data_IF_975146160541
#
_entry.id   IF_975146160541
#
_cell.length_a   1.000
_cell.length_b   1.000
_cell.length_c   1.000
_cell.angle_alpha   90.00
_cell.angle_beta   90.00
_cell.angle_gamma   90.00
#
_symmetry.space_group_name_H-M   'P 1'
#
loop_
_entity.id
_entity.type
_entity.pdbx_description
1 polymer ?
#
# COMPACT_ATOMS: atom_id res chain seq x y z
N UNK A 1 10.10 10.36 10.84
CA UNK A 1 9.35 10.94 10.11
C UNK A 1 7.51 10.26 9.46
N UNK A 2 7.07 10.90 8.95
CA UNK A 2 5.53 10.24 8.45
C UNK A 2 6.02 9.84 6.92
N UNK A 3 5.51 8.57 6.80
CA UNK A 3 5.23 7.68 5.67
C UNK A 3 3.85 7.39 4.79
N UNK A 4 3.32 7.48 4.08
CA UNK A 4 2.00 6.77 3.41
C UNK A 4 2.20 5.68 2.43
N UNK A 5 1.83 4.84 2.89
CA UNK A 5 2.07 3.62 2.34
C UNK A 5 0.37 2.78 1.06
N UNK A 6 0.84 3.56 -0.12
CA UNK A 6 -0.61 3.13 -0.81
C UNK A 6 -0.94 1.69 -1.25
N UNK A 7 -1.54 0.96 -0.68
CA UNK A 7 -1.18 -0.42 -0.97
C UNK A 7 -1.40 -1.25 0.44
N UNK A 8 -2.20 -2.54 0.55
CA UNK A 8 -2.58 -3.32 1.47
C UNK A 8 -1.91 -4.59 1.35
N UNK A 9 -0.99 -5.20 -0.03
CA UNK A 9 -0.82 -6.22 -0.70
C UNK A 9 0.59 -6.36 -0.03
N UNK A 10 1.39 -7.09 0.01
CA UNK A 10 3.07 -8.00 0.45
C UNK A 10 3.95 -6.92 0.50
N UNK A 11 4.31 -5.92 -0.50
CA UNK A 11 4.65 -5.40 -0.73
C UNK A 11 4.93 -3.80 0.07
N UNK A 12 3.11 -3.20 0.12
CA UNK A 12 3.12 -2.27 1.20
C UNK A 12 2.99 -3.14 2.86
N UNK A 13 2.67 -3.72 2.70
CA UNK A 13 3.06 -4.42 4.32
C UNK A 13 4.10 -4.91 4.83
N UNK A 14 5.31 -5.48 4.02
CA UNK A 14 6.97 -5.42 4.28
C UNK A 14 7.13 -3.99 4.64
N UNK A 15 7.36 -2.94 3.63
CA UNK A 15 7.62 -1.66 4.04
C UNK A 15 6.89 -1.21 4.58
N UNK A 16 5.78 -0.73 5.30
CA UNK A 16 5.47 -0.65 6.70
C UNK A 16 5.55 -0.75 7.68
N UNK A 17 5.79 -2.19 7.85
CA UNK A 17 6.21 -2.67 8.84
C UNK A 17 7.89 -2.46 8.82
N UNK A 18 8.85 -2.62 7.61
CA UNK A 18 10.41 -1.83 8.40
C UNK A 18 10.22 -0.78 8.54
N UNK A 19 9.93 0.05 8.27
CA UNK A 19 9.67 1.39 8.58
C UNK A 19 9.19 2.00 9.67
N UNK A 20 8.54 1.38 10.05
CA UNK A 20 7.59 1.38 11.54
C UNK A 20 9.05 0.85 12.56
N UNK A 21 9.31 -0.03 12.52
CA UNK A 21 10.47 -0.67 13.31
C UNK A 21 11.70 0.14 13.02
N UNK A 22 11.83 1.24 12.23
CA UNK A 22 12.82 2.11 12.06
C UNK A 22 12.50 3.67 12.61
N UNK A 23 11.26 3.67 13.02
CA UNK A 23 10.61 4.35 14.60
C UNK A 23 10.14 5.49 13.48
N UNK A 24 9.60 5.25 12.29
CA UNK A 24 9.01 5.77 11.51
C UNK A 24 7.31 5.77 11.83
N UNK A 25 6.32 7.10 11.39
CA UNK A 25 5.13 7.24 11.58
C UNK A 25 4.60 6.41 10.37
N UNK A 26 3.58 5.63 10.02
CA UNK A 26 3.23 4.91 8.95
C UNK A 26 1.66 4.57 9.06
N UNK A 27 1.14 4.93 8.05
CA UNK A 27 -0.09 4.98 7.72
C UNK A 27 -0.81 4.08 6.05
N UNK A 28 -0.77 2.99 6.37
CA UNK A 28 -1.66 2.26 5.20
C UNK A 28 -2.83 2.79 4.83
N UNK A 29 -2.98 2.97 3.14
CA UNK A 29 -3.74 3.23 2.49
C UNK A 29 -4.32 1.98 1.58
N UNK A 30 -6.00 1.95 1.77
CA UNK A 30 -6.86 1.30 0.98
C UNK A 30 -7.94 2.29 0.34
N UNK A 31 -8.46 1.58 -1.15
CA UNK A 31 -9.35 1.68 -1.30
C UNK A 31 -10.73 2.42 -0.52
N UNK A 32 -11.06 0.78 0.48
CA UNK A 32 -12.12 1.03 1.92
C UNK A 32 -11.68 0.45 2.30
N UNK A 33 -11.69 1.34 3.78
CA UNK A 33 -11.19 0.63 5.28
C UNK A 33 -11.96 -0.93 5.54
N UNK A 34 -13.30 -0.60 5.90
CA UNK A 34 -14.25 -1.35 6.11
C UNK A 34 -14.18 -2.89 5.90
N UNK A 35 -14.34 -3.07 4.10
CA UNK A 35 -13.81 -3.67 3.02
C UNK A 35 -12.38 -4.45 3.39
N UNK A 36 -11.30 -3.58 3.73
CA UNK A 36 -10.34 -4.09 4.04
C UNK A 36 -10.04 -4.69 5.19
N UNK A 37 -10.74 -4.21 6.23
CA UNK A 37 -10.75 -5.28 7.96
C UNK A 37 -11.50 -6.25 7.90
N UNK A 38 -12.53 -6.35 7.01
CA UNK A 38 -13.72 -7.39 6.86
C UNK A 38 -13.18 -8.54 6.47
N UNK A 39 -12.09 -8.46 4.86
CA UNK A 39 -11.32 -10.02 5.14
C UNK A 39 -10.65 -10.61 6.03
N UNK A 40 -10.76 -12.02 5.93
CA UNK A 40 -9.94 -12.86 6.54
C UNK A 40 -9.50 -13.66 5.93
N UNK A 41 -9.64 -14.37 4.83
CA UNK A 41 -9.21 -15.45 3.93
C UNK A 41 -7.38 -14.72 3.83
N UNK A 42 -6.95 -15.92 3.87
CA UNK A 42 -5.57 -16.18 2.99
C UNK A 42 -5.53 -15.28 1.62
N UNK A 43 -4.78 -14.51 0.96
CA UNK A 43 -4.46 -14.34 -0.47
C UNK A 43 -3.89 -15.48 -1.13
N UNK A 44 -3.76 -15.48 -2.42
CA UNK A 44 -3.36 -16.47 -3.47
C UNK A 44 -2.31 -16.88 -3.74
N UNK A 45 -0.85 -16.14 -1.99
CA UNK A 45 0.60 -16.92 -1.73
C UNK A 45 0.49 -17.53 -0.29
N UNK A 46 -1.18 -17.63 0.00
CA UNK A 46 -0.92 -18.08 1.71
C UNK A 46 -0.60 -16.89 2.53
N UNK A 47 -0.48 -15.83 2.32
CA UNK A 47 -0.70 -14.61 3.39
C UNK A 47 -1.25 -14.43 4.23
N UNK A 48 -1.86 -13.92 5.65
CA UNK A 48 -2.86 -13.69 6.20
C UNK A 48 -3.42 -12.45 5.84
N UNK A 49 -4.81 -12.55 6.10
CA UNK A 49 -5.54 -11.20 5.50
C UNK A 49 -4.71 -9.71 6.45
N UNK A 50 -5.15 -8.53 5.97
CA UNK A 50 -4.58 -7.63 6.47
C UNK A 50 -5.48 -7.40 7.94
N UNK A 51 -6.22 -7.97 8.18
CA UNK A 51 -6.75 -7.57 9.63
C UNK A 51 -5.83 -8.24 10.76
N UNK A 52 -5.55 -9.18 10.09
CA UNK A 52 -5.00 -10.55 10.83
C UNK A 52 -3.33 -9.91 10.92
N UNK A 53 -2.77 -9.22 9.43
CA UNK A 53 -1.44 -8.95 10.03
C UNK A 53 -1.39 -7.14 10.82
N UNK A 54 -2.43 -7.25 10.33
CA UNK A 54 -2.51 -5.95 11.90
C UNK A 54 -2.11 -5.89 13.26
N UNK A 55 -2.86 -6.80 13.66
CA UNK A 55 -2.94 -7.11 15.14
C UNK A 55 -0.98 -7.40 14.94
N UNK A 56 -0.04 -7.82 14.58
CA UNK A 56 1.32 -8.07 14.41
C UNK A 56 1.70 -6.41 14.75
N UNK A 57 1.10 -5.30 13.98
CA UNK A 57 1.62 -4.01 13.83
C UNK A 57 1.04 -2.73 14.17
N UNK A 58 -0.06 -3.16 15.36
CA UNK A 58 -0.62 -2.38 15.74
C UNK A 58 -0.18 -0.66 16.20
N UNK A 59 0.65 -0.39 15.92
CA UNK A 59 1.00 0.79 15.62
C UNK A 59 1.31 1.79 14.18
N UNK A 60 0.88 0.70 13.15
CA UNK A 60 0.57 1.21 12.18
C UNK A 60 -0.39 1.35 11.54
N UNK A 61 -1.51 2.46 10.97
CA UNK A 61 -2.84 3.13 11.30
C UNK A 61 -3.46 2.30 9.71
N UNK A 62 -4.37 2.10 9.46
CA UNK A 62 -4.91 1.94 8.14
C UNK A 62 -6.09 3.37 7.87
N UNK A 63 -6.18 3.90 6.37
CA UNK A 63 -6.98 5.16 5.99
C UNK A 63 -7.19 4.40 4.77
N UNK A 64 -7.87 5.36 4.17
CA UNK A 64 -8.04 5.70 3.08
C UNK A 64 -6.97 6.11 1.77
N UNK A 65 -6.57 6.07 0.82
CA UNK A 65 -5.40 6.35 0.11
C UNK A 65 -5.44 7.71 0.44
N UNK A 66 -6.27 8.94 0.29
CA UNK A 66 -6.23 9.84 0.49
C UNK A 66 -5.53 10.73 2.09
N UNK A 67 -6.12 9.98 2.65
CA UNK A 67 -5.79 10.17 3.93
C UNK A 67 -4.15 9.47 4.32
N UNK A 68 -3.71 8.30 3.29
CA UNK A 68 -2.57 8.01 3.65
C UNK A 68 -1.11 9.27 2.99
N UNK A 69 -1.84 9.74 1.58
CA UNK A 69 -1.14 10.22 1.00
C UNK A 69 -1.03 11.36 1.97
N UNK A 70 -1.88 11.79 2.27
CA UNK A 70 -2.11 13.56 3.26
C UNK A 70 -1.11 13.24 4.25
N UNK A 71 -0.89 12.44 5.03
CA UNK A 71 -0.20 11.88 6.41
C UNK A 71 1.14 12.02 5.59
N UNK A 72 1.79 11.44 5.07
CA UNK A 72 3.14 10.90 4.79
C UNK A 72 3.35 12.44 4.33
N UNK A 73 5.10 12.49 4.84
CA UNK A 73 5.73 13.24 4.10
C UNK A 73 6.22 12.82 2.94
N UNK A 74 6.47 11.44 3.26
CA UNK A 74 7.18 10.60 2.02
C UNK A 74 5.63 9.56 1.77
N UNK A 75 5.77 9.41 0.65
CA UNK A 75 4.54 8.87 0.04
C UNK A 75 5.18 7.20 -0.63
N UNK A 76 4.56 6.21 -0.70
CA UNK A 76 5.20 4.59 -1.53
C UNK A 76 3.98 4.66 -2.02
N UNK A 77 4.01 4.19 -3.60
CA UNK A 77 3.28 3.21 -4.57
C UNK A 77 3.62 1.90 -4.56
N UNK A 78 2.87 1.59 -3.62
CA UNK A 78 2.85 -0.01 -3.34
C UNK A 78 1.77 -0.73 -3.86
N UNK A 79 0.75 -0.63 -4.98
CA UNK A 79 -0.24 -0.65 -5.31
C UNK A 79 0.16 -1.58 -6.72
N UNK A 80 -0.50 -2.68 -7.20
CA UNK A 80 -0.45 -3.11 -8.54
C UNK A 80 -0.59 -2.51 -9.42
N UNK A 81 0.35 -2.11 -10.84
CA UNK A 81 1.26 -1.04 -11.50
C UNK A 81 -0.53 -1.10 -12.43
N UNK A 82 -0.92 -2.02 -12.66
CA UNK A 82 -2.55 -1.84 -13.72
C UNK A 82 -3.14 -1.05 -13.03
N UNK A 83 -3.05 -0.47 -11.54
CA UNK A 83 -4.35 0.09 -10.90
C UNK A 83 -3.59 1.51 -10.18
N UNK A 84 -2.12 1.38 -10.15
CA UNK A 84 -1.49 3.09 -9.59
C UNK A 84 -2.44 4.02 -9.76
N UNK A 85 -2.26 4.03 -10.91
CA UNK A 85 -3.11 5.42 -11.88
C UNK A 85 -4.22 5.94 -11.01
N UNK A 86 -5.07 4.64 -10.60
CA UNK A 86 -6.41 5.12 -10.16
C UNK A 86 -6.18 5.03 -8.74
N UNK A 87 -5.87 4.55 -7.88
CA UNK A 87 -5.18 4.42 -6.71
C UNK A 87 -4.36 6.11 -6.07
N UNK A 88 -3.48 6.75 -7.45
CA UNK A 88 -2.94 7.69 -6.94
C UNK A 88 -3.98 8.86 -7.72
N UNK A 89 -4.95 8.93 -8.17
CA UNK A 89 -6.04 10.02 -8.76
C UNK A 89 -6.99 9.90 -7.66
N UNK A 90 -7.31 8.66 -6.50
CA UNK A 90 -8.30 8.54 -5.63
C UNK A 90 -7.32 9.37 -4.27
N UNK A 91 -6.30 9.24 -4.51
CA UNK A 91 -5.42 9.60 -2.93
C UNK A 91 -5.39 11.02 -3.25
N UNK A 92 -6.20 12.04 -4.53
CA UNK A 92 -5.49 13.15 -4.72
C UNK A 92 -4.53 14.02 -4.94
N UNK A 93 -4.53 14.67 -5.96
CA UNK A 93 -2.95 15.01 -6.47
C UNK A 93 -2.70 16.37 -5.81
N UNK A 94 -3.62 17.18 -5.21
CA UNK A 94 -3.05 17.85 -3.69
C UNK A 94 -1.94 17.29 -2.47
N UNK A 95 -2.28 15.67 -2.52
CA UNK A 95 -1.74 15.46 -1.63
C UNK A 95 -0.09 14.98 -1.50
N UNK A 96 0.36 15.03 -2.90
CA UNK A 96 2.01 14.73 -3.49
C UNK A 96 2.64 16.21 -3.74
N UNK A 97 1.84 17.34 -3.75
CA UNK A 97 2.60 18.35 -3.81
C UNK A 97 4.19 19.06 -2.88
N UNK A 98 5.20 18.82 -3.55
CA UNK A 98 6.15 18.74 -3.00
C UNK A 98 6.26 18.04 -1.86
N UNK A 99 5.92 16.59 -2.35
CA UNK A 99 6.52 15.23 -1.43
C UNK A 99 7.41 14.39 -2.39
N UNK A 100 7.84 13.88 -1.71
CA UNK A 100 8.46 12.67 -2.71
C UNK A 100 7.83 11.25 -2.49
N UNK A 101 7.28 11.02 -3.80
CA UNK A 101 6.90 9.93 -4.40
C UNK A 101 7.93 8.70 -4.66
N UNK A 102 8.01 7.76 -3.80
CA UNK A 102 8.84 6.49 -4.10
C UNK A 102 7.36 5.52 -4.52
N UNK A 103 8.25 4.80 -5.77
CA UNK A 103 7.08 4.40 -6.86
C UNK A 103 8.05 2.85 -7.08
N UNK A 104 7.09 1.85 -6.44
CA UNK A 104 7.50 0.24 -6.24
C UNK A 104 6.70 -0.56 -7.30
N UNK A 105 5.58 0.17 -7.52
CA UNK A 105 4.85 -0.65 -8.15
C UNK A 105 5.04 -1.29 -9.57
N UNK A 106 5.07 -2.41 -10.19
CA UNK A 106 5.31 -3.14 -11.53
C UNK A 106 4.32 -3.15 -12.39
N UNK A 107 4.53 -2.53 -13.85
CA UNK A 107 2.94 -2.18 -14.56
C UNK A 107 2.95 -3.73 -15.90
N UNK A 108 2.28 -5.52 -14.82
CA UNK A 108 2.58 -6.56 -15.25
C UNK A 108 1.07 -6.71 -15.56
N UNK A 109 1.03 -7.20 -17.10
CA UNK A 109 -0.48 -7.58 -17.74
C UNK A 109 -0.24 -9.01 -17.75
N UNK A 110 -1.42 -9.55 -17.04
CA UNK A 110 -2.02 -10.79 -16.74
C UNK A 110 -3.01 -11.01 -17.38
N UNK A 111 -3.35 -10.55 -18.27
CA UNK A 111 -4.65 -10.29 -19.74
C UNK A 111 -4.47 -11.49 -20.38
N UNK A 112 -2.94 -12.05 -21.07
CA UNK A 112 -2.85 -13.11 -21.32
C UNK A 112 -1.65 -14.11 -20.95
N UNK A 113 -2.08 -14.14 -19.71
CA UNK A 113 -1.31 -15.23 -18.94
C UNK A 113 -0.02 -14.66 -17.93
N UNK A 114 1.08 -15.50 -17.46
CA UNK A 114 2.12 -14.62 -16.71
C UNK A 114 2.97 -13.86 -17.77
N UNK A 115 3.58 -12.94 -17.50
CA UNK A 115 4.56 -11.89 -18.04
C UNK A 115 5.75 -12.52 -18.68
N UNK A 116 6.00 -12.92 -19.48
CA UNK A 116 7.40 -13.03 -19.55
C UNK A 116 8.43 -12.76 -19.22
N UNK A 117 9.35 -13.54 -17.87
CA UNK A 117 10.37 -13.04 -17.37
C UNK A 117 12.12 -12.86 -18.33
N UNK A 118 11.76 -11.00 -18.53
CA UNK A 118 13.15 -11.22 -19.08
C UNK A 118 14.48 -12.02 -18.40
N UNK A 119 14.74 -13.24 -19.98
CA UNK A 119 16.01 -13.69 -19.50
C UNK A 119 17.30 -13.19 -19.63
#
# INVERSE_FOLDING_TARGET
MKFGVIGTGIVGRTLAAKLAELNHEVMVGTRDVATTLARTELDGYGNPSFSTWQQQHTQIQLGTFAQAAAFGEIVLNATSGGSSLEALKLAGNAAFNGKILIDVANPLDFSRGLPLRSQ
#
